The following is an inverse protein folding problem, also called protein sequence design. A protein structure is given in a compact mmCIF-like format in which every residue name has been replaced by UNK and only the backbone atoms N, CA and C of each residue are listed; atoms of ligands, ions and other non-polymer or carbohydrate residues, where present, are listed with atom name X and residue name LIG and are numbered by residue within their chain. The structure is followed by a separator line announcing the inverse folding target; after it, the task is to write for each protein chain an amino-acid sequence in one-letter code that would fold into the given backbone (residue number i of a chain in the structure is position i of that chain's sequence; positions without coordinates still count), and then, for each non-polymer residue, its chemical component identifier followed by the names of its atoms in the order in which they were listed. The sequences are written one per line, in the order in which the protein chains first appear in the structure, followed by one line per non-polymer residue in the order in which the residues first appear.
data_IF_724388197224
#
_entry.id   IF_724388197224
#
_cell.length_a   1.000
_cell.length_b   1.000
_cell.length_c   1.000
_cell.angle_alpha   90.00
_cell.angle_beta   90.00
_cell.angle_gamma   90.00
#
_symmetry.space_group_name_H-M   'P 1'
#
loop_
_entity.id
_entity.type
_entity.pdbx_description
1 polymer ?
#
# COMPACT_ATOMS: atom_id res chain seq x y z
N UNK A 1 -28.11 -25.64 20.38
CA UNK A 1 -27.50 -25.97 19.60
C UNK A 1 -27.83 -25.26 17.77
N UNK A 2 -28.60 -24.29 17.68
CA UNK A 2 -28.40 -23.17 16.74
C UNK A 2 -27.43 -22.67 16.73
N UNK A 3 -27.20 -21.64 17.68
CA UNK A 3 -26.39 -20.30 18.12
C UNK A 3 -24.76 -20.50 17.55
N UNK A 4 -24.28 -22.14 17.64
CA UNK A 4 -22.81 -21.83 17.39
C UNK A 4 -22.32 -22.09 16.23
N UNK A 5 -23.55 -22.40 15.31
CA UNK A 5 -22.99 -22.52 13.66
C UNK A 5 -23.29 -20.97 12.89
N UNK A 6 -23.78 -20.40 13.58
CA UNK A 6 -23.51 -19.19 12.56
C UNK A 6 -22.59 -17.97 13.42
N UNK A 7 -21.96 -17.88 14.35
CA UNK A 7 -21.24 -17.25 15.56
C UNK A 7 -19.89 -18.02 14.86
N UNK A 8 -19.52 -18.99 14.38
CA UNK A 8 -18.36 -20.32 13.77
C UNK A 8 -18.32 -19.38 12.45
N UNK A 9 -19.11 -19.05 11.53
CA UNK A 9 -19.35 -18.35 10.38
C UNK A 9 -19.04 -16.55 10.07
N UNK A 10 -19.14 -15.82 11.77
CA UNK A 10 -19.48 -14.92 11.52
C UNK A 10 -17.76 -14.27 11.74
N UNK A 11 -16.64 -14.93 12.40
CA UNK A 11 -15.11 -14.63 12.49
C UNK A 11 -14.77 -14.60 11.08
N UNK A 12 -15.01 -15.47 10.08
CA UNK A 12 -14.45 -15.12 8.90
C UNK A 12 -14.95 -13.80 8.22
N UNK A 13 -15.77 -12.70 9.07
CA UNK A 13 -15.60 -11.44 7.95
C UNK A 13 -14.64 -10.42 8.74
N UNK A 14 -14.37 -10.46 9.77
CA UNK A 14 -13.07 -10.14 10.81
C UNK A 14 -11.70 -10.62 9.68
N UNK A 15 -11.37 -8.99 8.68
CA UNK A 15 -10.10 -9.47 8.30
C UNK A 15 -9.03 -9.94 9.03
N UNK A 16 -7.42 -10.72 8.78
CA UNK A 16 -6.91 -11.27 9.59
C UNK A 16 -5.66 -10.10 9.93
N UNK A 17 -5.80 -9.64 11.07
CA UNK A 17 -4.59 -8.42 11.37
C UNK A 17 -3.45 -8.57 10.89
N UNK A 18 -2.56 -7.98 10.63
CA UNK A 18 -1.08 -8.13 10.10
C UNK A 18 -0.18 -6.51 9.92
N UNK A 19 -0.77 -5.90 11.23
CA UNK A 19 -0.12 -4.59 11.52
C UNK A 19 -0.70 -3.34 10.22
N UNK A 20 -0.56 -3.79 9.13
CA UNK A 20 -0.66 -2.86 8.25
C UNK A 20 -2.37 -2.39 7.89
N UNK A 21 -3.11 -3.58 8.41
CA UNK A 21 -4.55 -3.15 7.92
C UNK A 21 -5.66 -2.63 9.19
N UNK A 22 -4.90 -2.03 10.15
CA UNK A 22 -5.49 -1.48 11.90
C UNK A 22 -6.60 -0.76 11.17
N UNK A 23 -6.24 0.08 10.03
CA UNK A 23 -7.14 1.03 9.81
C UNK A 23 -8.69 0.21 9.00
N UNK A 24 -9.08 -0.88 8.78
CA UNK A 24 -9.82 -1.36 8.13
C UNK A 24 -10.13 -2.51 9.38
N UNK A 25 -8.99 -3.25 9.97
CA UNK A 25 -9.46 -4.34 10.80
C UNK A 25 -9.98 -3.70 12.15
N UNK A 26 -10.04 -2.51 12.66
CA UNK A 26 -10.70 -2.10 14.26
C UNK A 26 -12.07 -1.87 14.00
N UNK A 27 -12.38 -1.03 12.70
CA UNK A 27 -13.69 -1.14 12.86
C UNK A 27 -14.70 -2.27 12.49
N UNK A 28 -13.99 -3.46 11.76
CA UNK A 28 -14.64 -4.85 11.54
C UNK A 28 -14.66 -4.92 13.13
N UNK A 29 -13.24 -5.47 13.57
CA UNK A 29 -13.60 -5.95 14.97
C UNK A 29 -14.37 -5.29 16.05
N UNK A 30 -14.23 -3.97 15.82
CA UNK A 30 -15.64 -3.25 17.09
C UNK A 30 -16.86 -3.24 16.60
N UNK A 31 -17.35 -3.76 15.17
CA UNK A 31 -18.91 -3.92 14.88
C UNK A 31 -19.01 -5.42 15.69
N UNK A 32 -18.01 -6.79 15.47
CA UNK A 32 -18.07 -7.97 15.66
C UNK A 32 -18.30 -7.94 16.93
N UNK A 33 -17.42 -7.39 17.89
CA UNK A 33 -17.48 -7.31 19.53
C UNK A 33 -18.65 -6.95 19.48
N UNK A 34 -19.23 -5.96 19.29
CA UNK A 34 -21.12 -5.06 19.27
C UNK A 34 -21.97 -6.32 19.18
N UNK A 35 -21.76 -7.04 18.00
CA UNK A 35 -22.43 -8.15 17.55
C UNK A 35 -22.45 -9.51 18.62
N UNK A 36 -21.21 -9.71 19.47
CA UNK A 36 -21.15 -10.43 20.08
C UNK A 36 -21.92 -9.77 22.08
N UNK A 37 -22.22 -9.12 21.63
CA UNK A 37 -22.62 -8.13 22.85
C UNK A 37 -21.27 -7.81 23.97
N UNK A 38 -19.83 -7.82 23.57
CA UNK A 38 -18.80 -7.89 24.37
C UNK A 38 -18.30 -6.44 24.39
N UNK A 39 -18.98 -5.73 23.62
CA UNK A 39 -18.45 -4.06 23.05
C UNK A 39 -18.42 -3.31 24.56
N UNK A 40 -19.12 -3.28 25.44
CA UNK A 40 -19.39 -2.41 26.50
C UNK A 40 -18.40 -2.75 27.29
N UNK A 41 -17.84 -3.92 27.81
CA UNK A 41 -16.67 -4.56 28.16
C UNK A 41 -15.52 -4.07 27.75
N UNK A 42 -15.11 -4.14 26.63
CA UNK A 42 -14.17 -3.92 25.95
C UNK A 42 -14.09 -2.63 25.67
N UNK A 43 -14.58 -1.29 25.82
CA UNK A 43 -14.64 0.05 25.56
C UNK A 43 -14.49 0.15 26.76
N UNK A 44 -14.70 -0.13 28.62
CA UNK A 44 -14.53 -0.05 29.50
C UNK A 44 -15.79 0.75 30.15
N UNK A 45 -17.03 1.11 29.67
CA UNK A 45 -18.29 1.39 29.93
C UNK A 45 -19.06 0.49 30.64
N UNK A 46 -18.94 -0.68 30.23
CA UNK A 46 -19.57 -2.22 31.33
C UNK A 46 -18.18 -2.33 32.66
N UNK A 47 -18.59 -1.81 34.12
CA UNK A 47 -17.81 -2.13 35.30
C UNK A 47 -18.19 -3.51 35.60
N UNK A 48 -16.65 -4.25 36.32
CA UNK A 48 -16.82 -5.22 37.36
C UNK A 48 -18.20 -5.40 38.02
N UNK A 49 -19.08 -6.03 38.27
CA UNK A 49 -20.38 -6.69 38.68
C UNK A 49 -19.64 -6.66 40.74
N UNK A 50 -20.92 -6.29 41.17
CA UNK A 50 -20.55 -6.69 42.78
C UNK A 50 -21.32 -8.20 42.60
N UNK A 51 -22.44 -8.73 42.27
CA UNK A 51 -22.57 -9.69 42.79
C UNK A 51 -22.20 -10.86 41.47
N UNK A 52 -21.90 -12.54 42.38
CA UNK A 52 -20.99 -13.29 42.33
C UNK A 52 -21.32 -13.80 40.97
N UNK A 53 -22.94 -14.09 40.40
CA UNK A 53 -23.17 -14.90 39.60
C UNK A 53 -23.20 -13.72 38.18
N UNK A 54 -23.24 -12.22 38.44
CA UNK A 54 -22.85 -11.35 37.41
C UNK A 54 -21.06 -11.76 36.98
N UNK A 55 -20.28 -11.42 37.80
CA UNK A 55 -18.62 -11.84 38.20
C UNK A 55 -18.63 -12.93 36.70
N UNK A 56 -19.33 -13.88 37.15
CA UNK A 56 -18.74 -15.29 36.39
C UNK A 56 -19.73 -14.68 34.61
N UNK A 57 -20.53 -14.40 34.67
CA UNK A 57 -21.42 -13.85 33.15
C UNK A 57 -19.98 -12.61 32.63
N UNK A 58 -19.65 -11.83 33.18
CA UNK A 58 -18.72 -10.88 32.57
C UNK A 58 -17.70 -11.25 32.23
N UNK A 59 -16.93 -12.63 33.11
CA UNK A 59 -15.32 -13.11 32.69
C UNK A 59 -15.82 -13.93 31.67
N UNK A 60 -16.68 -14.29 31.34
CA UNK A 60 -17.07 -15.73 30.06
C UNK A 60 -17.21 -14.54 29.19
N UNK A 61 -17.89 -13.16 29.17
CA UNK A 61 -18.01 -12.36 27.95
C UNK A 61 -16.35 -11.57 27.74
N UNK A 62 -15.82 -11.22 28.90
CA UNK A 62 -14.49 -10.88 28.82
C UNK A 62 -13.56 -11.82 27.88
N UNK A 63 -13.88 -13.42 28.23
CA UNK A 63 -12.63 -14.19 27.75
C UNK A 63 -13.10 -14.39 26.61
N UNK A 64 -14.33 -14.59 25.98
CA UNK A 64 -15.37 -14.63 24.67
C UNK A 64 -14.74 -13.81 23.67
N UNK A 65 -14.40 -12.45 24.68
CA UNK A 65 -13.79 -11.06 23.74
C UNK A 65 -12.39 -10.93 23.55
N UNK A 66 -11.62 -11.55 24.56
CA UNK A 66 -10.14 -11.74 24.19
C UNK A 66 -9.70 -12.97 22.90
N UNK A 67 -10.84 -14.19 23.02
CA UNK A 67 -10.28 -15.36 22.31
C UNK A 67 -10.88 -14.65 20.93
N UNK A 68 -11.76 -14.00 20.36
CA UNK A 68 -12.10 -13.15 19.05
C UNK A 68 -11.22 -12.77 18.86
N UNK A 69 -10.82 -11.78 19.36
CA UNK A 69 -9.38 -10.71 18.99
C UNK A 69 -8.66 -11.80 18.78
N UNK A 70 -7.78 -12.10 19.19
CA UNK A 70 -6.85 -13.10 19.37
C UNK A 70 -6.91 -14.25 17.89
N UNK A 71 -7.82 -14.76 17.62
CA UNK A 71 -7.95 -15.62 16.30
C UNK A 71 -7.82 -14.82 15.73
N UNK A 72 -8.39 -13.41 15.22
CA UNK A 72 -7.98 -12.71 14.14
C UNK A 72 -6.74 -11.89 14.08
N UNK A 73 -5.57 -12.40 15.26
CA UNK A 73 -4.73 -11.76 15.46
C UNK A 73 -3.84 -12.62 14.55
N UNK A 74 -2.76 -12.17 13.87
CA UNK A 74 -1.52 -13.20 13.45
C UNK A 74 -0.92 -13.61 15.06
N UNK A 75 0.30 -14.86 14.73
CA UNK A 75 0.47 -14.91 15.78
C UNK A 75 1.54 -14.26 16.46
N UNK A 76 2.60 -13.53 15.66
CA UNK A 76 2.81 -12.63 16.59
C UNK A 76 2.89 -11.24 17.11
N UNK A 77 1.43 -10.94 16.75
CA UNK A 77 1.07 -9.76 17.57
C UNK A 77 0.48 -10.74 18.70
N UNK A 78 0.04 -12.04 19.33
CA UNK A 78 -0.71 -12.58 20.57
C UNK A 78 -0.01 -12.13 21.62
N UNK A 79 1.28 -11.72 21.61
CA UNK A 79 1.35 -10.68 23.13
C UNK A 79 1.55 -9.18 23.68
N UNK A 80 0.25 -9.24 22.74
CA UNK A 80 -0.67 -7.77 22.70
C UNK A 80 -2.12 -8.35 23.46
N UNK A 81 -2.01 -9.81 23.54
CA UNK A 81 -3.32 -10.23 23.91
C UNK A 81 -3.35 -9.97 25.42
N UNK A 82 -3.61 -9.07 26.42
CA UNK A 82 -3.68 -9.23 27.85
C UNK A 82 -4.46 -9.68 28.92
N UNK A 83 -4.02 -10.33 29.78
CA UNK A 83 -5.39 -11.32 30.89
C UNK A 83 -5.91 -9.79 31.87
N UNK A 84 -6.80 -10.19 32.40
CA UNK A 84 -7.70 -9.91 33.02
C UNK A 84 -6.66 -9.25 34.38
N UNK A 85 -6.55 -8.29 34.66
CA UNK A 85 -6.03 -7.61 35.91
C UNK A 85 -6.52 -6.52 37.24
N UNK A 86 -6.55 -7.19 38.38
CA UNK A 86 -6.86 -6.79 39.63
C UNK A 86 -5.82 -5.68 40.21
N UNK A 87 -5.97 -4.15 40.32
CA UNK A 87 -4.93 -3.24 41.21
C UNK A 87 -5.17 -3.29 42.48
N UNK A 88 -4.29 -3.99 43.55
CA UNK A 88 -5.02 -4.16 44.96
C UNK A 88 -5.08 -2.74 45.65
N UNK A 89 -5.25 -1.66 45.21
CA UNK A 89 -5.04 -0.33 45.61
C UNK A 89 -6.27 0.28 46.00
N UNK A 90 -6.92 0.52 47.12
CA UNK A 90 -7.80 1.54 47.32
C UNK A 90 -8.24 2.35 46.27
N UNK A 91 -9.25 2.49 45.61
CA UNK A 91 -10.44 1.39 45.16
C UNK A 91 -9.84 0.40 44.72
N UNK A 92 -10.11 -0.96 45.08
CA UNK A 92 -9.66 -2.10 44.09
C UNK A 92 -10.39 -2.01 42.54
N UNK A 93 -9.46 -2.18 41.59
CA UNK A 93 -10.63 -1.80 40.05
C UNK A 93 -9.47 -3.14 39.54
N UNK A 94 -10.50 -3.95 38.86
CA UNK A 94 -10.51 -4.87 38.16
C UNK A 94 -10.46 -4.34 36.43
N UNK A 95 -9.47 -4.53 35.77
CA UNK A 95 -9.41 -4.28 34.12
C UNK A 95 -9.77 -6.00 33.40
N UNK A 96 -10.53 -5.40 32.51
CA UNK A 96 -11.11 -6.73 31.53
C UNK A 96 -9.55 -6.87 30.67
N UNK A 97 -9.61 -8.17 30.50
CA UNK A 97 -8.50 -8.51 29.75
C UNK A 97 -8.84 -7.46 28.21
N UNK A 98 -9.89 -8.27 28.11
CA UNK A 98 -10.83 -7.78 26.23
C UNK A 98 -10.14 -5.73 26.19
N UNK A 99 -10.29 -5.34 27.44
CA UNK A 99 -10.08 -3.56 27.54
C UNK A 99 -8.89 -3.70 27.42
N UNK A 100 -8.23 -4.11 27.87
CA UNK A 100 -6.38 -4.06 27.91
C UNK A 100 -6.10 -4.58 26.84
N UNK A 101 -6.05 -5.40 26.25
CA UNK A 101 -6.14 -5.70 24.85
C UNK A 101 -6.14 -4.77 23.41
N UNK A 102 -7.48 -4.52 23.59
CA UNK A 102 -8.06 -3.65 22.91
C UNK A 102 -7.50 -1.90 23.10
N UNK A 103 -6.75 -1.44 24.54
CA UNK A 103 -6.16 -0.33 24.26
C UNK A 103 -4.86 -0.60 24.27
N UNK A 104 -4.17 -1.92 24.32
CA UNK A 104 -2.87 -2.44 23.62
C UNK A 104 -2.54 -1.75 22.27
N UNK A 105 -3.87 -2.66 21.53
CA UNK A 105 -3.84 -2.41 20.26
C UNK A 105 -4.11 -0.85 19.69
N UNK A 106 -5.06 -0.21 20.17
CA UNK A 106 -4.89 1.03 19.99
C UNK A 106 -3.96 2.16 19.99
N UNK A 107 -2.73 1.59 21.32
CA UNK A 107 -1.71 2.41 21.31
C UNK A 107 -0.80 2.01 20.37
N UNK A 108 -0.73 0.78 20.24
CA UNK A 108 0.43 0.34 19.11
C UNK A 108 -0.29 0.75 17.81
N UNK A 109 -1.05 0.76 17.11
CA UNK A 109 -1.59 0.98 16.00
C UNK A 109 -2.97 1.89 15.56
N UNK A 110 -3.48 2.74 16.59
CA UNK A 110 -4.41 3.35 16.94
C UNK A 110 -4.41 4.92 16.34
N UNK A 111 -2.75 5.08 16.73
CA UNK A 111 -2.58 6.56 16.28
C UNK A 111 -1.63 5.77 14.67
N UNK A 112 -1.79 6.55 13.72
CA UNK A 112 -1.15 5.53 12.52
C UNK A 112 0.82 5.54 12.87
N UNK A 113 0.38 4.37 13.57
CA UNK A 113 1.75 4.14 14.27
C UNK A 113 3.00 3.90 13.17
N UNK A 114 4.25 4.11 13.87
CA UNK A 114 5.81 3.99 12.65
C UNK A 114 5.78 2.74 11.59
N UNK A 115 4.91 1.79 11.96
CA UNK A 115 4.54 0.65 10.64
C UNK A 115 3.41 0.91 9.61
N UNK A 116 2.36 1.93 10.62
CA UNK A 116 1.27 2.03 9.49
C UNK A 116 1.69 3.41 8.85
N UNK A 117 2.63 4.68 9.33
CA UNK A 117 3.14 5.35 8.40
C UNK A 117 3.91 5.18 7.23
N UNK A 118 5.04 4.25 7.69
CA UNK A 118 5.69 3.19 6.65
C UNK A 118 4.95 2.44 5.96
N UNK A 119 3.92 1.96 5.65
CA UNK A 119 2.96 1.12 4.96
C UNK A 119 2.22 1.97 4.20
N UNK A 120 1.66 2.82 5.01
CA UNK A 120 0.89 4.11 3.92
C UNK A 120 2.46 5.11 2.71
N UNK A 121 3.22 5.01 2.96
CA UNK A 121 4.27 5.77 2.67
C UNK A 121 5.20 5.01 1.67
N UNK A 122 4.98 3.30 1.59
CA UNK A 122 5.30 2.55 0.90
C UNK A 122 4.60 2.36 -0.28
N UNK A 123 3.27 2.46 0.15
CA UNK A 123 2.59 2.39 -0.63
C UNK A 123 1.98 3.38 -1.85
N UNK A 124 2.54 4.77 -1.14
CA UNK A 124 2.49 6.10 -1.78
C UNK A 124 3.36 5.95 -2.85
N UNK A 125 4.37 5.58 -2.67
CA UNK A 125 5.98 5.78 -3.49
C UNK A 125 5.96 4.30 -4.52
N UNK A 126 5.07 3.67 -3.84
CA UNK A 126 5.24 2.48 -5.20
C UNK A 126 3.69 2.70 -5.85
N UNK A 127 2.94 3.85 -5.48
CA UNK A 127 1.81 3.60 -6.20
C UNK A 127 1.90 4.12 -7.96
N UNK A 128 1.27 3.29 -8.52
CA UNK A 128 1.34 3.26 -10.41
C UNK A 128 -0.20 3.13 -10.13
N UNK A 129 -0.58 4.60 -11.51
CA UNK A 129 -1.55 4.42 -12.36
C UNK A 129 -1.38 3.66 -13.83
N UNK A 130 -2.57 3.20 -14.19
CA UNK A 130 -2.39 1.85 -15.45
C UNK A 130 -3.28 3.08 -16.28
N UNK A 131 -3.37 2.11 -17.74
CA UNK A 131 -3.98 2.82 -18.69
C UNK A 131 -5.22 3.09 -18.75
N UNK A 132 -5.41 2.23 -18.12
CA UNK A 132 -6.97 1.68 -17.76
C UNK A 132 -7.68 2.13 -16.59
N UNK A 133 -7.33 2.88 -15.31
CA UNK A 133 -7.41 3.53 -14.70
C UNK A 133 -8.10 4.81 -14.81
N UNK A 134 -8.99 5.19 -14.03
CA UNK A 134 -9.59 6.42 -13.84
C UNK A 134 -8.47 7.65 -12.96
N UNK A 135 -7.44 7.76 -14.13
CA UNK A 135 -6.25 9.02 -13.00
C UNK A 135 -6.76 10.23 -12.06
N UNK A 136 -8.43 10.79 -12.47
CA UNK A 136 -9.18 11.55 -11.26
C UNK A 136 -9.13 11.04 -10.25
N UNK A 137 -9.82 9.56 -9.99
CA UNK A 137 -9.75 8.39 -8.77
C UNK A 137 -9.09 8.21 -8.24
N UNK A 138 -7.23 7.75 -9.05
CA UNK A 138 -6.27 7.43 -8.78
C UNK A 138 -5.30 8.74 -7.82
N UNK A 139 -5.78 9.94 -8.61
CA UNK A 139 -4.97 10.58 -7.81
C UNK A 139 -5.79 10.85 -6.60
N UNK A 140 -6.76 10.75 -6.53
CA UNK A 140 -8.06 11.52 -5.31
C UNK A 140 -7.15 9.95 -3.81
N UNK A 141 -6.97 8.87 -4.21
CA UNK A 141 -6.91 7.59 -3.58
C UNK A 141 -4.92 8.00 -3.08
N UNK A 142 -4.00 8.48 -4.07
CA UNK A 142 -2.55 8.79 -3.60
C UNK A 142 -3.03 9.81 -2.66
N UNK A 143 -3.80 11.14 -2.72
CA UNK A 143 -3.67 12.19 -2.01
C UNK A 143 -4.30 11.71 -0.82
N UNK A 144 -5.02 11.04 0.01
CA UNK A 144 -5.78 9.92 0.60
C UNK A 144 -4.46 9.69 1.20
N UNK A 145 -3.76 8.99 0.71
CA UNK A 145 -2.37 8.36 1.22
C UNK A 145 -1.42 9.32 2.11
N UNK A 146 -1.55 10.77 1.77
CA UNK A 146 -0.32 10.97 2.00
C UNK A 146 -1.24 12.29 3.36
N UNK A 147 -2.58 12.11 3.31
CA UNK A 147 -3.29 13.08 4.21
C UNK A 147 -3.35 12.10 5.28
N UNK A 148 -3.14 10.84 5.15
CA UNK A 148 -2.34 9.75 6.69
C UNK A 148 -1.24 9.60 6.88
N UNK A 149 -0.60 10.60 6.33
CA UNK A 149 1.19 10.29 6.53
C UNK A 149 1.71 11.87 7.16
N UNK A 150 0.41 12.40 7.84
CA UNK A 150 0.39 14.03 8.30
C UNK A 150 2.13 14.02 9.27
N UNK A 151 2.19 13.20 10.14
CA UNK A 151 3.19 12.64 10.79
C UNK A 151 4.45 13.07 10.32
N UNK A 152 4.77 12.24 9.05
CA UNK A 152 6.41 12.88 8.48
C UNK A 152 6.45 14.44 7.47
N UNK A 153 5.60 15.37 7.66
CA UNK A 153 5.66 16.70 7.25
C UNK A 153 6.36 16.43 6.14
N UNK A 154 5.97 15.82 4.72
CA UNK A 154 6.39 15.38 3.55
C UNK A 154 6.26 16.92 3.22
N UNK A 155 6.84 17.61 2.50
CA UNK A 155 7.36 18.42 1.61
C UNK A 155 5.91 18.11 0.48
N UNK A 156 5.33 19.65 0.30
CA UNK A 156 4.60 19.62 -0.71
C UNK A 156 5.08 19.64 -2.43
N UNK A 157 6.18 20.03 -2.58
CA UNK A 157 7.44 19.29 -3.88
C UNK A 157 7.66 18.18 -3.42
N UNK A 158 7.82 17.31 -2.56
CA UNK A 158 7.98 16.27 -2.61
C UNK A 158 6.59 14.91 -2.99
N UNK A 159 5.23 15.53 -2.46
CA UNK A 159 4.09 14.64 -2.77
C UNK A 159 3.73 14.91 -4.20
N UNK A 160 3.88 16.22 -4.62
CA UNK A 160 3.64 16.02 -6.10
C UNK A 160 5.04 15.33 -7.35
N UNK A 161 6.13 15.41 -6.92
CA UNK A 161 7.12 14.62 -7.38
C UNK A 161 6.52 12.87 -7.47
N UNK A 162 6.54 12.28 -6.36
CA UNK A 162 5.86 10.99 -5.74
C UNK A 162 4.59 10.85 -6.92
N UNK A 163 3.55 11.82 -6.92
CA UNK A 163 2.11 12.30 -7.77
C UNK A 163 2.48 11.87 -9.18
N UNK A 164 3.64 12.33 -9.78
CA UNK A 164 4.08 12.89 -11.08
C UNK A 164 5.05 11.31 -11.42
N UNK A 165 5.48 10.90 -10.51
CA UNK A 165 6.15 9.45 -10.66
C UNK A 165 4.87 8.19 -10.66
N UNK A 166 4.05 8.43 -9.96
CA UNK A 166 2.71 7.67 -10.26
C UNK A 166 2.25 7.39 -11.37
N UNK A 167 2.20 8.70 -12.30
CA UNK A 167 2.23 8.56 -13.61
C UNK A 167 2.54 7.47 -14.53
N UNK A 168 1.60 7.29 -15.97
CA UNK A 168 2.26 6.18 -16.66
C UNK A 168 3.50 6.93 -17.54
N UNK A 169 4.12 5.96 -17.90
CA UNK A 169 5.50 6.42 -19.01
C UNK A 169 4.74 6.91 -19.73
N UNK A 170 3.46 6.45 -20.39
CA UNK A 170 2.57 7.57 -21.58
C UNK A 170 2.39 8.68 -21.55
N UNK A 171 2.55 9.23 -20.31
CA UNK A 171 2.69 10.56 -19.66
C UNK A 171 3.75 11.18 -19.19
N UNK A 172 4.94 10.54 -19.58
CA UNK A 172 6.24 11.20 -19.14
C UNK A 172 6.62 12.41 -19.88
N UNK A 173 5.80 12.86 -21.05
CA UNK A 173 5.65 14.18 -21.30
C UNK A 173 5.15 15.02 -20.67
N UNK A 174 4.38 15.12 -20.22
CA UNK A 174 3.06 15.78 -19.35
C UNK A 174 3.93 16.07 -18.32
N UNK A 175 4.36 14.95 -17.92
CA UNK A 175 5.28 15.04 -16.42
C UNK A 175 6.37 16.20 -16.51
N UNK A 176 7.67 15.99 -17.59
CA UNK A 176 8.44 16.47 -18.09
C UNK A 176 8.26 18.00 -18.32
N UNK A 177 7.45 18.34 -19.30
CA UNK A 177 6.64 19.95 -19.26
C UNK A 177 5.81 20.41 -18.04
N UNK A 178 5.34 19.92 -17.12
CA UNK A 178 5.17 20.57 -15.77
C UNK A 178 6.55 20.80 -15.00
N UNK A 179 7.13 19.94 -14.88
CA UNK A 179 8.86 19.74 -13.65
C UNK A 179 10.03 20.91 -14.99
N UNK A 180 9.66 20.94 -15.95
CA UNK A 180 9.78 22.42 -17.05
C UNK A 180 9.36 23.47 -16.78
N UNK A 181 8.20 23.47 -16.49
CA UNK A 181 7.85 24.51 -16.73
C UNK A 181 7.02 25.69 -15.38
N UNK A 182 6.99 24.75 -14.30
CA UNK A 182 6.74 25.18 -12.84
C UNK A 182 8.12 25.23 -11.67
N UNK A 183 8.02 25.76 -11.28
CA UNK A 183 9.17 26.06 -10.24
C UNK A 183 9.10 25.08 -9.09
N UNK A 184 10.18 24.79 -8.66
CA UNK A 184 9.92 23.65 -7.29
C UNK A 184 9.49 24.54 -6.36
N UNK A 185 9.69 25.72 -6.02
CA UNK A 185 8.40 26.11 -4.90
C UNK A 185 7.17 26.21 -5.41
N UNK A 186 6.69 25.82 -6.10
CA UNK A 186 5.40 26.24 -6.46
C UNK A 186 4.66 24.99 -7.32
N UNK A 187 5.77 23.67 -7.00
CA UNK A 187 5.53 22.26 -7.57
C UNK A 187 4.48 21.65 -5.95
N UNK A 188 3.46 21.56 -6.49
CA UNK A 188 2.19 20.98 -4.72
C UNK A 188 0.98 20.40 -6.19
N UNK A 189 0.48 19.20 -5.03
CA UNK A 189 -0.77 18.61 -5.81
C UNK A 189 -1.57 19.59 -6.58
N UNK A 190 -1.91 20.72 -5.72
CA UNK A 190 -2.82 21.67 -6.07
C UNK A 190 -2.68 22.80 -7.18
N UNK A 191 -1.47 22.30 -7.85
CA UNK A 191 -0.80 22.92 -8.79
C UNK A 191 -0.97 22.34 -9.71
N UNK A 192 -0.65 20.81 -10.06
CA UNK A 192 -0.52 19.86 -10.65
C UNK A 192 -1.60 18.84 -10.96
N UNK A 193 -2.27 18.82 -10.16
CA UNK A 193 -3.97 17.63 -10.26
C UNK A 193 -4.69 18.25 -11.56
N UNK A 194 -5.03 19.43 -11.29
CA UNK A 194 -5.78 20.27 -12.38
C UNK A 194 -5.11 19.90 -13.95
N UNK A 195 -3.70 20.07 -13.85
CA UNK A 195 -3.58 20.07 -15.03
C UNK A 195 -3.49 18.35 -16.02
N UNK A 196 -3.41 17.70 -14.89
CA UNK A 196 -3.35 16.48 -15.02
C UNK A 196 -4.93 15.88 -15.35
N UNK A 197 -5.85 16.27 -15.15
CA UNK A 197 -7.11 15.79 -15.22
C UNK A 197 -7.57 16.42 -16.42
N UNK A 198 -7.28 17.73 -16.97
CA UNK A 198 -7.07 18.45 -18.45
C UNK A 198 -6.83 17.53 -19.16
N UNK A 199 -5.26 16.95 -19.22
CA UNK A 199 -4.74 16.17 -19.88
C UNK A 199 -5.35 14.67 -20.27
N UNK A 200 -6.02 14.13 -18.72
CA UNK A 200 -6.50 13.07 -18.71
C UNK A 200 -8.19 13.19 -19.74
N UNK A 201 -8.54 13.97 -19.65
CA UNK A 201 -10.18 14.61 -20.37
C UNK A 201 -9.43 14.66 -22.15
N UNK A 202 -8.43 15.33 -22.63
CA UNK A 202 -8.25 15.32 -23.54
C UNK A 202 -7.29 13.85 -24.18
N UNK A 203 -7.06 12.95 -23.65
CA UNK A 203 -6.62 11.41 -24.07
C UNK A 203 -7.95 10.87 -23.85
N UNK A 204 -8.99 11.37 -23.43
CA UNK A 204 -10.02 9.88 -23.69
C UNK A 204 -10.71 10.46 -24.73
N UNK A 205 -10.80 12.20 -25.58
CA UNK A 205 -11.55 12.86 -25.99
C UNK A 205 -10.72 11.83 -27.85
N UNK A 206 -9.35 11.87 -27.61
CA UNK A 206 -8.91 11.89 -28.63
C UNK A 206 -8.83 10.25 -29.08
N UNK A 207 -8.70 9.38 -28.30
CA UNK A 207 -8.68 7.67 -27.77
C UNK A 207 -10.04 7.39 -28.79
N UNK A 208 -11.75 8.02 -28.14
CA UNK A 208 -12.90 7.79 -28.86
C UNK A 208 -12.87 8.23 -30.64
N UNK A 209 -12.28 9.51 -30.65
CA UNK A 209 -11.57 10.09 -32.01
C UNK A 209 -11.32 9.33 -32.96
N UNK A 210 -10.39 8.59 -32.82
CA UNK A 210 -9.16 7.52 -33.70
C UNK A 210 -9.95 6.11 -33.53
N UNK A 211 -11.13 5.67 -33.07
CA UNK A 211 -11.89 4.92 -32.77
C UNK A 211 -13.07 5.02 -34.43
N UNK A 212 -13.37 6.17 -34.38
CA UNK A 212 -14.34 6.61 -34.94
C UNK A 212 -13.84 6.82 -36.78
N UNK A 213 -12.65 7.08 -36.27
CA UNK A 213 -11.84 7.46 -38.13
C UNK A 213 -11.20 5.78 -38.37
N UNK A 214 -11.20 4.83 -37.75
CA UNK A 214 -10.73 3.78 -38.19
C UNK A 214 -12.00 2.60 -38.72
N UNK A 215 -13.04 3.21 -38.29
CA UNK A 215 -14.17 2.51 -38.46
C UNK A 215 -14.34 3.22 -39.95
N UNK A 216 -14.54 4.57 -40.46
CA UNK A 216 -14.54 5.38 -41.57
C UNK A 216 -13.53 4.63 -42.61
N UNK A 217 -12.89 4.29 -42.08
CA UNK A 217 -11.51 3.35 -43.07
C UNK A 217 -11.98 2.18 -43.56
N UNK A 218 -12.61 1.26 -42.86
CA UNK A 218 -13.12 -0.29 -43.16
C UNK A 218 -13.98 -0.22 -44.02
N UNK A 219 -15.25 0.65 -43.94
CA UNK A 219 -16.23 1.18 -44.88
C UNK A 219 -15.64 1.75 -46.17
N UNK A 220 -14.86 2.34 -46.15
CA UNK A 220 -14.58 2.71 -47.60
C UNK A 220 -13.52 1.99 -48.44
N UNK A 221 -12.81 1.02 -47.83
CA UNK A 221 -11.98 -0.78 -48.90
C UNK A 221 -12.60 -1.58 -49.69
N UNK A 222 -14.54 -1.91 -49.34
CA UNK A 222 -15.41 -2.75 -49.97
C UNK A 222 -16.09 -2.59 -51.46
N UNK A 223 -15.65 -1.21 -52.10
CA UNK A 223 -16.04 -1.61 -53.47
C UNK A 223 -15.05 -0.86 -54.43
N UNK A 224 -13.89 -1.49 -54.81
CA UNK A 224 -13.19 -1.09 -56.02
C UNK A 224 -12.97 -2.72 -56.17
N UNK A 225 -12.95 -3.99 -57.72
CA UNK A 225 -12.87 -3.82 -58.43
C UNK A 225 -12.85 -5.59 -58.12
N UNK A 226 -13.68 -6.21 -58.75
CA UNK A 226 -13.24 -7.91 -59.81
C UNK A 226 -12.64 -6.76 -60.74
N UNK A 227 -11.66 -8.12 -61.09
CA UNK A 227 -11.64 -8.59 -62.97
C UNK A 227 -10.31 -9.72 -62.65
N UNK A 228 -10.77 -10.97 -62.78
CA UNK A 228 -9.75 -12.04 -63.49
C UNK A 228 -8.29 -11.63 -64.39
N UNK A 229 -6.99 -12.06 -64.31
CA UNK A 229 -6.73 -13.41 -64.50
C UNK A 229 -5.02 -13.48 -64.72
N UNK A 230 -4.60 -14.96 -64.95
CA UNK A 230 -3.27 -15.51 -65.41
C UNK A 230 -2.53 -16.19 -65.11
N UNK A 231 -1.80 -17.00 -65.34
CA UNK A 231 -0.95 -17.80 -64.83
C UNK A 231 1.13 -17.45 -64.89
N UNK A 232 1.97 -18.43 -64.66
CA UNK A 232 2.94 -18.58 -64.56
C UNK A 232 3.78 -19.52 -63.59
N UNK A 233 4.05 -20.26 -63.45
CA UNK A 233 5.51 -20.89 -63.13
C UNK A 233 7.20 -19.92 -63.61
N UNK A 234 8.20 -19.40 -62.54
CA UNK A 234 9.08 -20.09 -62.58
C UNK A 234 10.41 -19.54 -61.60
N UNK A 235 10.50 -20.99 -60.78
CA UNK A 235 12.40 -20.93 -60.56
C UNK A 235 13.33 -19.73 -60.77
N UNK A 236 13.87 -19.65 -59.39
CA UNK A 236 15.68 -19.36 -59.39
C UNK A 236 15.87 -19.83 -57.59
N UNK A 237 17.02 -20.29 -58.00
CA UNK A 237 17.36 -21.31 -56.45
C UNK A 237 18.42 -20.45 -55.81
N UNK A 238 18.89 -20.79 -54.74
CA UNK A 238 19.74 -21.01 -53.73
C UNK A 238 20.56 -19.76 -53.89
N UNK A 239 21.35 -19.26 -53.14
CA UNK A 239 22.72 -18.40 -52.51
C UNK A 239 22.87 -17.69 -51.35
N UNK A 240 23.43 -18.08 -50.09
CA UNK A 240 24.38 -18.55 -50.09
C UNK A 240 24.53 -18.37 -47.77
N UNK A 241 24.81 -19.30 -47.56
CA UNK A 241 25.62 -18.45 -45.63
C UNK A 241 26.36 -17.64 -45.99
N UNK A 242 26.31 -16.40 -45.21
CA UNK A 242 27.01 -15.48 -44.74
C UNK A 242 27.23 -15.21 -43.08
N UNK A 243 28.71 -16.26 -42.50
CA UNK A 243 28.87 -16.48 -41.60
C UNK A 243 29.94 -15.22 -41.19
N UNK A 244 30.12 -14.49 -40.27
CA UNK A 244 30.94 -13.87 -39.74
C UNK A 244 31.19 -13.45 -38.74
N UNK A 245 32.13 -14.51 -37.75
CA UNK A 245 32.94 -14.33 -36.36
C UNK A 245 33.81 -13.40 -37.21
N UNK A 246 33.32 -12.05 -36.42
CA UNK A 246 35.18 -11.37 -35.86
C UNK A 246 34.55 -10.07 -35.55
N UNK A 247 33.70 -9.59 -33.98
CA UNK A 247 34.66 -8.58 -33.27
C UNK A 247 34.28 -9.08 -32.09
N UNK A 248 35.04 -9.71 -31.47
CA UNK A 248 35.71 -9.34 -30.03
C UNK A 248 36.20 -8.16 -29.58
N UNK A 249 35.21 -7.16 -29.23
CA UNK A 249 35.68 -5.77 -28.78
C UNK A 249 35.74 -5.71 -27.29
N UNK A 250 37.18 -6.42 -26.35
CA UNK A 250 36.92 -5.67 -24.93
C UNK A 250 37.33 -4.21 -25.15
N UNK A 251 36.05 -3.68 -24.32
CA UNK A 251 35.98 -2.53 -24.05
C UNK A 251 35.90 -2.54 -22.44
N UNK A 252 37.21 -1.50 -21.63
CA UNK A 252 37.78 -1.70 -20.35
C UNK A 252 36.56 -1.22 -19.98
N UNK A 253 35.83 -1.43 -19.21
CA UNK A 253 34.79 -0.67 -17.81
C UNK A 253 35.48 0.09 -17.09
N UNK A 254 36.38 1.13 -17.51
CA UNK A 254 36.64 2.10 -16.21
C UNK A 254 35.31 2.45 -15.38
N UNK A 255 35.74 1.85 -13.88
CA UNK A 255 34.69 2.45 -13.08
C UNK A 255 35.02 3.67 -12.26
N UNK A 256 34.16 4.69 -11.97
CA UNK A 256 34.53 5.63 -11.02
C UNK A 256 34.35 5.50 -9.93
N UNK A 257 35.73 6.11 -9.59
CA UNK A 257 36.49 5.95 -8.19
C UNK A 257 35.16 6.42 -7.54
N UNK A 258 34.25 5.68 -6.58
CA UNK A 258 34.04 6.05 -5.57
C UNK A 258 34.67 7.09 -4.49
N UNK A 259 34.30 8.52 -4.36
CA UNK A 259 34.53 9.20 -3.20
C UNK A 259 34.74 8.12 -2.18
N UNK A 260 35.76 8.08 -1.51
CA UNK A 260 36.13 7.77 -0.02
C UNK A 260 34.91 8.28 1.03
N UNK A 261 34.13 7.49 1.41
CA UNK A 261 33.55 7.79 2.74
C UNK A 261 33.70 9.13 3.91
N UNK A 262 32.94 10.12 3.48
CA UNK A 262 33.16 11.20 4.89
C UNK A 262 33.64 10.70 5.83
N UNK A 263 34.99 11.49 6.55
CA UNK A 263 35.43 11.27 6.92
C UNK A 263 34.55 11.01 8.96
N UNK A 264 33.49 11.42 8.82
CA UNK A 264 32.53 11.27 9.78
C UNK A 264 31.57 9.76 9.85
N UNK A 265 31.55 9.36 8.60
CA UNK A 265 31.13 8.29 8.15
C UNK A 265 32.44 7.01 8.60
N UNK A 266 33.42 6.84 8.26
CA UNK A 266 34.87 6.05 9.07
C UNK A 266 34.96 6.55 10.69
N UNK A 267 34.46 7.63 11.42
CA UNK A 267 34.33 7.30 12.82
C UNK A 267 32.94 6.77 13.52
N UNK A 268 31.98 6.85 12.64
CA UNK A 268 30.73 6.60 13.64
C UNK A 268 31.17 4.70 13.25
N UNK A 269 31.72 4.17 11.73
CA UNK A 269 31.62 2.66 12.30
C UNK A 269 33.10 2.31 12.95
N UNK A 270 33.91 3.05 13.32
CA UNK A 270 35.19 2.25 14.59
C UNK A 270 34.72 2.61 15.63
N UNK A 271 33.66 3.73 15.92
CA UNK A 271 33.20 3.71 17.49
C UNK A 271 31.78 2.61 17.65
N UNK A 272 31.11 2.25 16.25
CA UNK A 272 30.30 0.97 16.28
C UNK A 272 30.92 -0.14 16.95
N UNK A 273 32.54 -0.61 15.99
CA UNK A 273 33.11 -1.45 16.70
C UNK A 273 33.50 -1.62 17.24
N UNK A 274 34.26 -0.43 18.36
CA UNK A 274 34.81 -0.19 19.71
C UNK A 274 33.69 -0.03 21.13
N UNK A 275 32.64 0.27 20.42
CA UNK A 275 31.04 -0.01 21.45
C UNK A 275 30.25 -1.17 21.66
N UNK A 276 30.99 -2.17 20.57
CA UNK A 276 30.50 -3.69 20.37
C UNK A 276 28.65 -3.53 19.61
N UNK A 277 28.50 -2.76 19.40
CA UNK A 277 27.19 -2.37 18.62
C UNK A 277 27.37 -2.88 17.00
N UNK A 278 28.76 -3.12 16.57
CA UNK A 278 28.75 -3.70 14.90
C UNK A 278 29.81 -4.75 15.07
N UNK A 279 29.20 -5.85 15.22
CA UNK A 279 29.98 -7.14 14.75
C UNK A 279 29.93 -7.85 13.69
N UNK A 280 31.48 -7.49 13.42
CA UNK A 280 31.79 -7.74 11.70
C UNK A 280 31.39 -9.01 11.52
N UNK A 281 30.46 -9.91 11.31
CA UNK A 281 30.70 -11.39 10.94
C UNK A 281 31.09 -11.68 9.57
N UNK A 282 32.51 -12.50 9.95
CA UNK A 282 32.97 -13.46 8.62
C UNK A 282 34.84 -12.57 8.96
N UNK A 283 35.58 -13.78 9.56
CA UNK A 283 36.73 -14.45 9.03
C UNK A 283 36.66 -15.83 9.86
#
# INVERSE_FOLDING_TARGET
MADSKEESSLNKNVPRFNGMNFATWRPTMHAYLQMIGAWRLTNGTAAFPVDAADRAAWRLLNDRACGSMSLSLRPHYNHLVLEEHTNPGPPVVISAGARRTWDSLNACFGAIGTAGVFSNFSTAVKFKIHERDDVPAKLGELDGLFNRITALNLAENLRAMIMLSALLDSWDQLASTLLGTITLANLTPATIIPRIHEESTRHKEHSSSSNHLNIIKQTGVTNALTTYDGYDEEDFAHMEDYNDETASNSVDITFPTLNPPAEEARNFFLEGIHSGTICPNGF
#
